data_IF_547899028179
#
_entry.id   IF_547899028179
#
_cell.length_a   1.000
_cell.length_b   1.000
_cell.length_c   1.000
_cell.angle_alpha   90.00
_cell.angle_beta   90.00
_cell.angle_gamma   90.00
#
_symmetry.space_group_name_H-M   'P 1'
#
loop_
_entity.id
_entity.type
_entity.pdbx_description
1 polymer ?
#
# COMPACT_ATOMS: atom_id res chain seq x y z
N UNK A 1 54.63 -35.52 -58.02
CA UNK A 1 54.04 -34.10 -58.23
C UNK A 1 52.79 -34.06 -58.65
N UNK A 2 51.70 -33.64 -58.18
CA UNK A 2 50.31 -32.70 -58.32
C UNK A 2 49.41 -33.01 -57.10
N UNK A 3 49.25 -32.34 -56.12
CA UNK A 3 48.52 -31.78 -55.26
C UNK A 3 47.13 -31.51 -55.43
N UNK A 4 45.98 -32.75 -55.60
CA UNK A 4 44.90 -32.50 -55.20
C UNK A 4 44.68 -32.13 -53.91
N UNK A 5 43.54 -30.78 -54.57
CA UNK A 5 42.74 -29.97 -52.70
C UNK A 5 41.51 -30.38 -53.13
N UNK A 6 40.88 -31.11 -51.76
CA UNK A 6 39.76 -30.64 -51.42
C UNK A 6 39.01 -29.64 -50.72
N UNK A 7 38.37 -28.63 -51.82
CA UNK A 7 37.78 -27.65 -50.84
C UNK A 7 36.18 -28.38 -49.97
N UNK A 8 35.96 -28.22 -49.38
CA UNK A 8 34.96 -28.55 -48.03
C UNK A 8 33.64 -27.10 -47.95
N UNK A 9 32.62 -27.45 -48.65
CA UNK A 9 31.69 -26.09 -48.32
C UNK A 9 31.64 -26.60 -46.30
N UNK A 10 31.47 -25.86 -45.67
CA UNK A 10 31.12 -25.85 -44.47
C UNK A 10 30.16 -24.37 -44.72
N UNK A 11 29.06 -24.49 -44.72
CA UNK A 11 27.91 -23.50 -44.83
C UNK A 11 27.59 -23.33 -43.06
N UNK A 12 28.29 -21.84 -42.86
CA UNK A 12 28.03 -21.47 -41.21
C UNK A 12 26.40 -20.24 -41.93
N UNK A 13 25.93 -21.12 -40.90
CA UNK A 13 24.28 -20.59 -41.18
C UNK A 13 24.41 -19.29 -39.41
N UNK A 14 25.18 -17.88 -40.06
CA UNK A 14 24.93 -17.42 -38.98
C UNK A 14 23.72 -16.99 -39.13
N UNK A 15 23.11 -17.13 -37.81
CA UNK A 15 21.78 -16.80 -37.20
C UNK A 15 21.97 -15.05 -36.50
N UNK A 16 22.19 -14.35 -37.09
CA UNK A 16 22.48 -12.89 -36.81
C UNK A 16 21.39 -13.17 -35.44
N UNK A 17 21.66 -12.77 -34.39
CA UNK A 17 20.90 -12.25 -33.26
C UNK A 17 21.08 -11.11 -33.56
N UNK A 18 19.47 -10.14 -34.10
CA UNK A 18 19.64 -8.83 -34.18
C UNK A 18 19.76 -8.14 -32.36
N UNK A 19 20.89 -7.51 -32.59
CA UNK A 19 21.16 -6.92 -31.46
C UNK A 19 19.57 -5.81 -31.28
N UNK A 20 18.86 -6.04 -30.09
CA UNK A 20 17.64 -4.83 -29.63
C UNK A 20 18.84 -4.39 -29.26
N UNK A 21 18.49 -2.70 -29.79
CA UNK A 21 18.95 -1.59 -29.24
C UNK A 21 18.42 -1.42 -27.31
N UNK A 22 19.22 -1.90 -26.43
CA UNK A 22 18.89 -1.24 -25.12
C UNK A 22 18.94 0.10 -25.24
N UNK A 23 17.15 0.73 -25.08
CA UNK A 23 17.56 1.29 -24.05
C UNK A 23 16.75 1.56 -23.00
N UNK A 24 18.57 1.56 -21.99
CA UNK A 24 18.75 1.74 -20.64
C UNK A 24 18.27 0.37 -20.37
N UNK A 25 17.39 -0.15 -19.56
CA UNK A 25 17.37 -1.07 -18.83
C UNK A 25 16.68 -2.01 -19.38
N UNK A 26 15.98 -1.80 -20.07
CA UNK A 26 15.09 -2.13 -21.29
C UNK A 26 14.92 -2.50 -22.78
N UNK A 27 14.77 -3.82 -22.90
CA UNK A 27 14.65 -3.63 -24.70
C UNK A 27 13.56 -3.14 -25.68
N UNK A 28 13.87 -2.28 -26.72
CA UNK A 28 12.77 -1.88 -27.81
C UNK A 28 11.78 -2.59 -27.68
N UNK A 29 11.33 -3.74 -27.67
CA UNK A 29 10.32 -4.21 -27.83
C UNK A 29 9.33 -4.42 -26.44
N UNK A 30 10.09 -4.48 -25.10
CA UNK A 30 9.27 -3.93 -23.84
C UNK A 30 8.76 -2.10 -24.27
N UNK A 31 9.59 -1.76 -24.14
CA UNK A 31 9.26 -0.33 -24.48
C UNK A 31 7.73 -0.12 -25.55
N UNK A 32 8.14 -0.58 -26.56
CA UNK A 32 6.89 -0.77 -27.43
C UNK A 32 5.33 -0.95 -26.91
N UNK A 33 5.54 -2.06 -25.80
CA UNK A 33 4.21 -2.46 -25.18
C UNK A 33 3.19 -1.20 -24.64
N UNK A 34 4.71 -0.33 -24.52
CA UNK A 34 3.88 1.11 -23.66
C UNK A 34 2.75 1.94 -24.43
N UNK A 35 3.01 1.50 -25.48
CA UNK A 35 2.26 2.30 -26.76
C UNK A 35 2.25 3.72 -25.98
N UNK A 36 3.93 4.71 -25.95
CA UNK A 36 3.75 5.82 -25.50
C UNK A 36 2.88 7.18 -26.24
N UNK A 37 2.92 6.84 -27.34
CA UNK A 37 2.43 7.52 -28.14
C UNK A 37 0.90 8.09 -27.84
N UNK A 38 0.04 7.05 -27.47
CA UNK A 38 -1.43 6.96 -27.46
C UNK A 38 -1.40 7.21 -25.86
N UNK A 39 -0.46 7.34 -24.95
CA UNK A 39 -0.89 7.76 -23.06
C UNK A 39 -1.67 9.44 -23.33
N UNK A 40 -3.18 9.33 -22.82
CA UNK A 40 -3.67 10.34 -22.33
C UNK A 40 -3.58 10.95 -21.17
N UNK A 41 -3.73 12.18 -20.82
CA UNK A 41 -3.48 12.80 -19.91
C UNK A 41 -4.84 13.09 -18.91
N UNK A 42 -5.33 12.39 -18.19
CA UNK A 42 -6.32 12.67 -17.25
C UNK A 42 -5.95 13.76 -16.19
N UNK A 43 -6.78 14.54 -15.88
CA UNK A 43 -6.84 15.93 -14.64
C UNK A 43 -7.77 15.69 -13.91
N UNK A 44 -7.29 15.42 -12.70
CA UNK A 44 -8.54 15.84 -11.54
C UNK A 44 -9.64 16.32 -11.51
N UNK A 45 -11.08 15.92 -12.12
CA UNK A 45 -12.00 17.18 -11.26
C UNK A 45 -12.07 17.66 -10.66
N UNK A 46 -12.51 18.72 -9.94
CA UNK A 46 -12.48 19.25 -8.59
C UNK A 46 -13.79 19.73 -8.55
N UNK A 47 -14.76 20.14 -8.87
CA UNK A 47 -16.25 20.39 -9.08
C UNK A 47 -17.15 19.84 -7.85
N UNK A 48 -16.74 18.49 -6.60
CA UNK A 48 -17.14 18.21 -5.83
C UNK A 48 -16.36 18.30 -4.76
N UNK A 49 -15.09 18.70 -4.50
CA UNK A 49 -14.12 18.62 -3.30
C UNK A 49 -14.13 19.07 -2.24
N UNK A 50 -14.82 18.44 -1.46
CA UNK A 50 -14.58 18.76 0.07
C UNK A 50 -13.57 18.70 0.66
N UNK A 51 -13.80 20.29 1.38
CA UNK A 51 -12.50 20.76 2.43
C UNK A 51 -13.00 20.21 3.94
N UNK A 52 -11.82 19.21 4.27
CA UNK A 52 -11.98 18.63 5.72
C UNK A 52 -11.21 19.73 6.60
N UNK A 53 -11.58 20.53 7.75
CA UNK A 53 -11.44 20.79 8.35
C UNK A 53 -10.26 20.25 9.94
N UNK A 54 -9.18 19.95 9.86
CA UNK A 54 -8.68 18.74 10.74
C UNK A 54 -7.91 20.15 11.95
N UNK A 55 -8.35 21.44 11.55
CA UNK A 55 -7.46 22.04 12.95
C UNK A 55 -8.20 22.25 14.51
N UNK A 56 -9.42 21.46 14.42
CA UNK A 56 -9.78 21.08 15.53
C UNK A 56 -9.04 19.35 16.19
N UNK A 57 -8.35 19.23 15.78
CA UNK A 57 -7.74 17.91 16.07
C UNK A 57 -5.97 18.31 16.16
N UNK A 58 -5.66 19.04 16.10
CA UNK A 58 -4.35 19.82 16.34
C UNK A 58 -3.62 19.62 18.25
N UNK A 59 -2.67 19.24 18.22
CA UNK A 59 -2.48 19.27 19.55
C UNK A 59 -2.46 17.83 20.13
N UNK A 60 -2.04 18.47 21.53
CA UNK A 60 -2.68 17.14 22.51
C UNK A 60 -4.21 17.33 22.90
N UNK A 61 -4.87 15.83 22.19
CA UNK A 61 -6.50 15.79 21.95
C UNK A 61 -6.99 14.52 22.04
N UNK A 62 -7.75 14.19 23.17
CA UNK A 62 -8.26 13.24 23.68
C UNK A 62 -9.85 13.24 23.01
N UNK A 63 -9.81 11.89 22.96
CA UNK A 63 -11.29 11.28 22.60
C UNK A 63 -12.35 9.85 22.79
N UNK A 64 -13.45 10.22 22.79
CA UNK A 64 -14.35 8.76 23.32
C UNK A 64 -14.18 8.09 22.53
N UNK A 65 -12.71 7.31 22.01
CA UNK A 65 -12.86 6.38 20.51
C UNK A 65 -13.76 4.84 21.02
N UNK A 66 -13.74 4.06 22.26
CA UNK A 66 -14.31 2.72 22.97
C UNK A 66 -15.82 2.87 22.62
N UNK A 67 -16.29 4.15 22.87
CA UNK A 67 -17.76 4.65 22.36
C UNK A 67 -18.34 4.32 21.47
N UNK A 68 -17.44 4.39 20.33
CA UNK A 68 -17.60 4.83 18.67
C UNK A 68 -17.85 3.19 18.00
N UNK A 69 -16.74 2.11 18.63
CA UNK A 69 -16.90 0.63 18.33
C UNK A 69 -18.03 -0.28 18.72
N UNK A 70 -18.27 -0.67 17.47
CA UNK A 70 -19.59 -1.52 17.46
C UNK A 70 -19.25 -2.95 17.81
N UNK A 71 -18.52 -3.44 16.90
CA UNK A 71 -17.98 -5.26 15.84
C UNK A 71 -16.68 -4.78 16.03
N UNK A 72 -16.18 -5.80 16.85
CA UNK A 72 -14.77 -6.05 16.93
C UNK A 72 -14.42 -7.79 16.66
N UNK A 73 -13.64 -8.19 15.96
CA UNK A 73 -13.09 -9.87 15.58
C UNK A 73 -11.68 -9.99 16.00
N UNK A 74 -11.15 -10.45 16.92
CA UNK A 74 -9.68 -11.04 17.43
C UNK A 74 -9.27 -12.24 16.40
N UNK A 75 -8.24 -11.52 15.40
CA UNK A 75 -7.30 -12.76 14.89
C UNK A 75 -6.10 -13.08 15.33
N UNK A 76 -5.61 -13.77 16.21
CA UNK A 76 -3.80 -13.78 16.30
C UNK A 76 -3.32 -14.68 15.09
N UNK A 77 -2.65 -14.22 14.17
CA UNK A 77 -1.87 -15.12 13.61
C UNK A 77 -0.97 -16.06 14.49
N UNK A 78 -1.06 -17.54 13.66
CA UNK A 78 -0.33 -18.64 14.31
C UNK A 78 1.04 -18.40 14.27
N UNK A 79 1.35 -18.30 15.52
CA UNK A 79 2.98 -18.51 15.56
C UNK A 79 3.75 -20.26 15.98
N UNK A 80 4.25 -19.82 14.66
CA UNK A 80 5.33 -21.54 14.54
C UNK A 80 7.09 -20.15 13.61
N UNK A 81 7.56 -21.84 13.83
CA UNK A 81 9.08 -21.32 13.00
C UNK A 81 8.87 -20.70 11.96
N UNK A 82 7.93 -21.16 11.11
CA UNK A 82 7.51 -20.92 9.73
C UNK A 82 6.72 -19.54 9.22
N UNK A 83 6.01 -18.77 10.64
CA UNK A 83 5.12 -18.01 10.18
C UNK A 83 5.41 -16.90 10.81
N UNK A 84 6.64 -16.67 11.44
CA UNK A 84 7.03 -15.30 12.10
C UNK A 84 6.99 -14.24 10.80
N UNK A 85 6.44 -13.25 11.79
CA UNK A 85 5.73 -12.06 11.25
C UNK A 85 6.85 -10.91 11.41
N UNK A 86 7.54 -10.28 10.85
CA UNK A 86 8.82 -9.44 11.18
C UNK A 86 8.34 -7.96 10.29
N UNK A 87 7.99 -7.22 11.27
CA UNK A 87 7.09 -5.82 10.59
C UNK A 87 5.74 -5.62 9.20
N UNK A 88 4.99 -5.64 9.45
CA UNK A 88 3.76 -6.09 8.94
C UNK A 88 3.70 -4.26 7.92
N UNK A 89 3.84 -4.61 7.07
CA UNK A 89 3.95 -3.41 5.75
C UNK A 89 2.11 -3.04 5.07
N UNK A 90 1.80 -4.16 4.80
CA UNK A 90 0.77 -4.52 4.26
C UNK A 90 0.47 -5.62 4.58
N UNK A 91 -1.36 -5.31 4.53
CA UNK A 91 -2.42 -6.34 4.99
C UNK A 91 -3.51 -6.08 3.67
N UNK A 92 -3.15 -7.52 2.94
CA UNK A 92 -4.97 -7.80 2.18
C UNK A 92 -5.95 -9.05 2.97
N UNK A 93 -6.84 -8.76 2.78
CA UNK A 93 -7.91 -9.60 3.25
C UNK A 93 -8.79 -10.30 1.34
N UNK A 94 -9.10 -11.10 1.81
CA UNK A 94 -10.00 -11.95 0.94
C UNK A 94 -11.04 -12.42 2.03
N UNK A 95 -12.19 -13.16 0.65
CA UNK A 95 -13.02 -13.59 1.54
C UNK A 95 -12.14 -14.96 2.04
N UNK A 96 -11.07 -15.45 1.75
CA UNK A 96 -10.89 -16.69 2.41
C UNK A 96 -9.11 -17.08 3.21
N UNK A 97 -8.55 -15.84 2.70
CA UNK A 97 -7.10 -15.48 3.42
C UNK A 97 -7.17 -13.61 3.58
N UNK A 98 -5.97 -14.34 4.67
CA UNK A 98 -5.25 -12.93 4.56
C UNK A 98 -3.84 -12.88 4.26
N UNK A 99 -3.60 -12.20 3.77
CA UNK A 99 -2.05 -11.84 3.03
C UNK A 99 -1.22 -10.54 3.59
N UNK A 100 -0.29 -10.92 4.56
CA UNK A 100 0.86 -10.62 4.68
C UNK A 100 2.27 -10.15 4.19
N UNK A 101 2.49 -8.64 3.97
CA UNK A 101 3.43 -8.50 3.36
C UNK A 101 4.28 -7.91 4.63
N UNK A 102 5.25 -8.44 4.93
CA UNK A 102 6.89 -8.11 5.97
C UNK A 102 7.97 -7.81 5.67
N UNK A 103 8.66 -7.25 6.63
CA UNK A 103 10.35 -6.77 6.66
C UNK A 103 11.28 -7.53 6.24
N UNK A 104 10.77 -9.06 6.90
CA UNK A 104 11.81 -10.37 6.73
C UNK A 104 12.90 -10.20 5.05
N UNK A 105 13.70 -10.66 5.00
CA UNK A 105 14.59 -10.34 4.01
C UNK A 105 14.33 -9.51 2.78
N UNK A 106 14.47 -8.30 3.20
CA UNK A 106 13.88 -7.20 2.26
C UNK A 106 12.61 -7.77 1.37
N UNK A 107 11.34 -7.73 2.31
CA UNK A 107 10.58 -8.14 1.75
C UNK A 107 10.08 -9.53 1.82
N UNK A 108 8.87 -9.93 2.83
CA UNK A 108 8.30 -11.27 2.72
C UNK A 108 6.61 -11.23 2.67
N UNK A 109 6.29 -12.68 2.36
CA UNK A 109 4.73 -12.43 1.91
C UNK A 109 4.65 -13.95 3.31
N UNK A 110 3.33 -13.48 3.64
CA UNK A 110 2.66 -14.81 4.26
C UNK A 110 1.37 -14.82 4.22
N UNK A 111 0.54 -15.99 3.96
CA UNK A 111 -0.44 -16.48 3.73
C UNK A 111 -1.28 -17.01 5.30
N UNK A 112 -2.28 -16.21 6.10
CA UNK A 112 -3.33 -16.94 6.64
C UNK A 112 -4.40 -17.19 6.45
N UNK A 113 -4.96 -18.08 6.80
CA UNK A 113 -6.73 -18.19 6.43
C UNK A 113 -7.43 -17.07 7.37
N UNK A 114 -8.59 -16.80 7.18
CA UNK A 114 -9.75 -16.10 8.19
C UNK A 114 -9.73 -16.28 9.60
N UNK A 115 -9.54 -16.95 10.14
CA UNK A 115 -9.23 -17.33 11.46
C UNK A 115 -7.59 -17.33 12.22
N UNK A 116 -6.69 -16.40 11.26
CA UNK A 116 -5.29 -16.44 11.34
C UNK A 116 -4.07 -18.03 11.63
N UNK A 117 -5.07 -18.81 10.91
CA UNK A 117 -3.79 -19.99 10.66
C UNK A 117 -3.13 -19.99 9.95
N UNK A 118 -1.61 -20.32 9.47
CA UNK A 118 -0.79 -20.29 9.27
C UNK A 118 -0.41 -21.08 8.06
N UNK A 119 -1.19 -20.62 6.62
CA UNK A 119 -0.71 -21.43 5.65
C UNK A 119 0.19 -21.63 4.55
N UNK A 120 1.14 -20.29 4.47
CA UNK A 120 2.12 -19.81 3.95
C UNK A 120 3.31 -19.26 3.88
N UNK A 121 4.70 -19.29 3.93
CA UNK A 121 5.68 -18.49 3.86
C UNK A 121 6.18 -18.60 2.40
N UNK A 122 6.32 -17.79 1.96
CA UNK A 122 7.24 -17.69 0.13
C UNK A 122 8.74 -17.83 0.59
N UNK A 123 9.22 -18.54 0.07
CA UNK A 123 10.72 -18.32 -0.25
C UNK A 123 11.23 -17.35 -1.08
N UNK A 124 12.75 -17.25 0.08
CA UNK A 124 13.45 -16.35 -0.80
C UNK A 124 14.46 -16.81 -1.98
N UNK A 125 14.33 -15.84 -3.07
CA UNK A 125 15.81 -16.72 -3.91
C UNK A 125 15.72 -15.92 -4.86
N UNK A 126 16.35 -16.31 -6.23
CA UNK A 126 16.25 -16.24 -7.26
C UNK A 126 15.66 -17.32 -8.41
N UNK A 127 15.02 -18.40 -8.21
CA UNK A 127 14.23 -19.40 -8.57
C UNK A 127 12.70 -18.69 -9.08
N UNK A 128 12.08 -19.79 -9.94
CA UNK A 128 10.75 -19.17 -10.42
C UNK A 128 10.12 -19.24 -9.00
N UNK A 129 9.00 -18.10 -8.83
CA UNK A 129 8.27 -17.93 -7.42
C UNK A 129 8.90 -17.53 -6.77
N UNK A 130 10.12 -17.25 -6.49
CA UNK A 130 11.13 -16.90 -5.01
C UNK A 130 11.10 -15.45 -5.09
N UNK A 131 10.80 -15.14 -3.88
CA UNK A 131 10.96 -13.66 -3.76
C UNK A 131 12.27 -12.91 -3.45
N UNK A 132 12.85 -11.79 -4.08
CA UNK A 132 13.55 -11.50 -3.76
C UNK A 132 13.80 -9.38 -4.08
N UNK A 133 13.53 -8.59 -2.86
CA UNK A 133 13.20 -7.51 -3.01
C UNK A 133 11.84 -6.95 -3.05
N UNK A 134 11.09 -7.37 -2.26
CA UNK A 134 10.04 -7.26 -2.51
C UNK A 134 9.10 -5.89 -2.89
N UNK A 135 8.80 -4.99 -3.40
CA UNK A 135 8.46 -3.61 -3.29
C UNK A 135 6.96 -3.43 -2.64
N UNK A 136 5.70 -3.92 -3.38
CA UNK A 136 4.50 -3.79 -3.06
C UNK A 136 4.17 -5.87 -3.64
N UNK A 137 2.61 -5.84 -3.17
CA UNK A 137 1.63 -6.44 -2.91
C UNK A 137 0.32 -6.33 -3.64
N UNK A 138 -0.66 -6.42 -4.24
CA UNK A 138 -2.00 -6.48 -4.42
C UNK A 138 -2.66 -7.91 -4.91
N UNK A 139 -3.90 -7.58 -4.62
CA UNK A 139 -5.21 -9.05 -5.26
C UNK A 139 -5.58 -8.83 -6.81
N UNK A 140 -5.76 -9.66 -7.91
CA UNK A 140 -6.07 -9.85 -8.32
C UNK A 140 -7.47 -9.97 -8.04
N UNK A 141 -8.65 -9.55 -7.63
CA UNK A 141 -9.92 -10.86 -7.00
C UNK A 141 -10.68 -10.83 -8.48
N UNK A 142 -10.18 -10.57 -9.77
CA UNK A 142 -11.36 -11.16 -11.08
C UNK A 142 -10.65 -12.75 -11.22
N UNK A 143 -9.49 -12.83 -10.81
CA UNK A 143 -8.56 -14.07 -11.29
C UNK A 143 -7.95 -14.99 -10.14
N UNK A 144 -8.47 -14.27 -8.65
CA UNK A 144 -8.33 -14.60 -7.59
C UNK A 144 -6.72 -15.41 -7.59
N UNK A 145 -6.10 -14.24 -7.87
CA UNK A 145 -4.29 -14.17 -7.80
C UNK A 145 -3.69 -13.17 -7.18
N UNK A 146 -2.69 -13.49 -6.12
CA UNK A 146 -2.19 -12.79 -5.61
C UNK A 146 -0.55 -12.01 -6.42
N UNK A 147 -0.61 -10.96 -6.79
CA UNK A 147 0.81 -10.14 -7.60
C UNK A 147 1.55 -9.52 -6.69
N UNK A 148 2.48 -9.94 -6.73
CA UNK A 148 3.72 -9.48 -6.04
C UNK A 148 4.91 -8.85 -7.33
N UNK A 149 5.28 -7.48 -6.71
CA UNK A 149 6.25 -6.33 -7.62
C UNK A 149 7.36 -6.52 -6.55
N UNK A 150 8.34 -7.31 -7.87
CA UNK A 150 9.77 -7.30 -6.97
C UNK A 150 10.43 -6.68 -8.66
N UNK A 151 10.93 -5.35 -8.82
CA UNK A 151 11.61 -5.00 -9.69
C UNK A 151 12.94 -5.58 -10.35
N UNK A 152 12.34 -6.33 -11.47
CA UNK A 152 11.35 -5.43 -12.64
C UNK A 152 10.33 -6.32 -13.03
N UNK A 153 9.60 -7.26 -12.49
CA UNK A 153 9.15 -8.21 -12.46
C UNK A 153 7.16 -8.48 -11.77
N UNK A 154 6.24 -8.56 -12.43
CA UNK A 154 5.03 -9.07 -11.84
C UNK A 154 5.63 -10.44 -11.30
N UNK A 155 5.16 -11.19 -10.32
CA UNK A 155 5.02 -11.65 -9.92
C UNK A 155 3.31 -12.54 -9.84
N UNK A 156 2.71 -13.86 -10.27
CA UNK A 156 1.43 -13.89 -10.22
C UNK A 156 1.57 -15.06 -9.56
N UNK A 157 0.99 -15.43 -8.18
CA UNK A 157 0.17 -17.02 -8.04
C UNK A 157 -1.12 -17.19 -7.76
N UNK A 158 -1.12 -18.39 -7.47
CA UNK A 158 -2.35 -18.24 -6.68
C UNK A 158 -2.90 -17.92 -5.55
N UNK A 159 -4.21 -17.96 -5.10
CA UNK A 159 -4.73 -17.61 -3.98
C UNK A 159 -3.55 -18.55 -2.18
N UNK A 160 -2.99 -19.70 -2.66
CA UNK A 160 -2.24 -20.34 -1.89
C UNK A 160 -1.14 -20.21 -1.51
N UNK A 161 -0.64 -19.38 -3.20
CA UNK A 161 0.70 -18.80 -2.98
C UNK A 161 1.52 -19.58 -4.13
N UNK A 162 1.01 -20.06 -5.00
CA UNK A 162 1.57 -21.36 -5.36
C UNK A 162 1.98 -20.88 -6.65
N UNK A 163 2.98 -20.57 -7.30
CA UNK A 163 3.36 -19.61 -8.85
C UNK A 163 2.95 -20.34 -9.71
N UNK A 164 2.11 -19.39 -10.31
CA UNK A 164 1.63 -19.41 -11.68
C UNK A 164 2.79 -19.05 -12.84
N UNK A 165 3.06 -17.76 -13.09
CA UNK A 165 3.73 -17.20 -13.84
C UNK A 165 4.46 -15.50 -13.54
N UNK A 166 5.58 -15.25 -14.39
CA UNK A 166 5.96 -13.67 -14.16
C UNK A 166 5.68 -13.55 -15.02
N UNK A 167 5.84 -11.84 -15.35
CA UNK A 167 5.33 -11.04 -16.74
C UNK A 167 7.03 -9.69 -16.33
N UNK A 168 7.92 -9.69 -16.70
CA UNK A 168 8.50 -8.06 -16.81
C UNK A 168 8.00 -7.05 -17.25
N UNK A 169 8.50 -6.51 -16.78
CA UNK A 169 7.60 -4.60 -16.43
C UNK A 169 8.77 -3.67 -17.48
N UNK A 170 8.05 -2.94 -18.19
CA UNK A 170 8.68 -2.12 -19.12
C UNK A 170 9.02 -0.69 -18.16
N UNK A 171 8.49 -0.58 -16.91
CA UNK A 171 8.89 0.49 -16.05
C UNK A 171 9.17 0.01 -14.83
N UNK A 172 9.68 0.88 -13.79
CA UNK A 172 9.69 0.99 -12.07
C UNK A 172 8.45 1.36 -11.56
N UNK A 173 8.11 1.14 -10.51
CA UNK A 173 6.99 2.24 -9.45
C UNK A 173 6.90 1.42 -8.03
N UNK A 174 6.53 2.33 -7.52
CA UNK A 174 6.56 2.03 -6.19
C UNK A 174 5.47 1.25 -5.11
N UNK A 175 4.23 1.71 -5.63
CA UNK A 175 3.29 1.15 -5.13
C UNK A 175 2.22 0.57 -6.43
N UNK A 176 1.27 -0.30 -6.35
CA UNK A 176 0.50 -0.76 -7.24
C UNK A 176 -1.12 -1.40 -6.72
N UNK A 177 -1.69 -1.22 -7.75
CA UNK A 177 -3.50 -1.77 -7.58
C UNK A 177 -3.69 -2.37 -9.27
N UNK A 178 -4.34 -3.56 -8.83
CA UNK A 178 -5.04 -4.51 -9.27
C UNK A 178 -6.21 -3.81 -9.62
N UNK A 179 -6.56 -3.64 -11.15
CA UNK A 179 -8.06 -3.46 -11.57
C UNK A 179 -8.47 -4.90 -12.26
N UNK A 180 -9.99 -4.73 -12.99
CA UNK A 180 -10.72 -5.62 -13.76
C UNK A 180 -9.56 -6.04 -15.20
N UNK A 181 -9.58 -4.12 -15.87
CA UNK A 181 -8.98 -4.21 -16.85
C UNK A 181 -7.11 -3.57 -17.20
N UNK A 182 -6.75 -3.83 -15.75
CA UNK A 182 -4.86 -3.64 -16.02
C UNK A 182 -5.01 -3.19 -14.47
N UNK A 183 -3.80 -2.16 -14.44
CA UNK A 183 -2.78 -2.10 -13.32
C UNK A 183 -2.87 -0.24 -13.07
N UNK A 184 -2.80 -0.08 -11.89
CA UNK A 184 -2.97 1.26 -11.04
C UNK A 184 -1.43 1.37 -11.25
N UNK A 185 -0.30 2.48 -11.43
CA UNK A 185 0.98 2.40 -10.53
C UNK A 185 1.03 3.61 -9.97
N UNK A 186 1.92 3.46 -8.78
CA UNK A 186 2.12 4.94 -8.38
C UNK A 186 4.10 4.98 -8.39
N UNK A 187 4.15 5.69 -9.15
CA UNK A 187 5.84 6.05 -8.93
C UNK A 187 6.19 7.88 -8.36
N UNK A 188 7.24 7.57 -8.01
CA UNK A 188 7.80 8.87 -7.07
C UNK A 188 8.43 9.40 -8.22
N UNK A 189 8.54 11.19 -8.16
CA UNK A 189 8.61 11.53 -8.79
C UNK A 189 10.60 11.83 -9.42
N UNK A 190 10.26 12.04 -10.98
CA UNK A 190 11.76 11.88 -11.42
C UNK A 190 12.48 10.37 -11.37
N UNK A 191 11.77 8.96 -11.00
CA UNK A 191 12.81 7.80 -10.56
C UNK A 191 13.04 7.37 -12.39
N UNK A 192 14.10 6.89 -12.57
CA UNK A 192 14.19 6.76 -13.60
C UNK A 192 13.87 5.84 -14.32
N UNK A 193 13.47 6.12 -15.90
CA UNK A 193 13.18 5.07 -16.71
C UNK A 193 12.72 6.56 -18.21
N UNK A 194 13.81 6.56 -18.38
CA UNK A 194 14.34 7.69 -19.70
C UNK A 194 13.12 7.52 -20.44
N UNK A 195 12.74 6.09 -21.03
CA UNK A 195 12.07 5.73 -22.27
C UNK A 195 10.36 6.25 -21.87
N UNK A 196 10.27 6.97 -20.56
CA UNK A 196 8.98 7.02 -20.29
C UNK A 196 9.09 9.09 -20.71
N UNK A 197 10.14 8.89 -21.40
CA UNK A 197 9.79 10.37 -21.96
C UNK A 197 9.08 11.52 -20.71
N UNK A 198 8.38 12.43 -21.64
CA UNK A 198 7.65 13.32 -20.74
C UNK A 198 6.16 12.75 -19.32
N UNK A 199 6.16 11.52 -19.41
CA UNK A 199 5.61 11.07 -19.09
C UNK A 199 6.11 10.15 -17.37
N UNK A 200 7.28 10.87 -17.59
CA UNK A 200 7.97 9.92 -16.28
C UNK A 200 8.01 10.94 -15.33
N UNK A 201 7.38 12.43 -15.78
CA UNK A 201 6.56 13.49 -14.66
C UNK A 201 5.48 13.22 -13.67
N UNK A 202 4.81 12.38 -14.53
CA UNK A 202 3.45 12.10 -13.57
C UNK A 202 3.68 10.86 -13.18
N UNK A 203 3.23 11.15 -11.50
CA UNK A 203 2.71 10.47 -10.62
C UNK A 203 1.82 9.07 -10.01
N UNK A 204 0.65 8.89 -11.20
CA UNK A 204 0.24 7.85 -11.58
C UNK A 204 0.14 7.71 -12.83
N UNK A 205 0.08 6.18 -13.14
CA UNK A 205 -0.07 5.64 -14.26
C UNK A 205 -0.67 4.69 -14.12
N UNK A 206 -1.83 4.56 -15.28
CA UNK A 206 -2.67 3.57 -16.11
C UNK A 206 -2.68 2.87 -16.81
N UNK A 207 -2.33 1.24 -16.93
CA UNK A 207 -2.17 0.65 -17.79
C UNK A 207 -2.61 -0.71 -17.77
N UNK A 208 -3.15 -1.06 -18.97
CA UNK A 208 -3.89 -2.41 -19.69
C UNK A 208 -3.38 -3.50 -19.24
N UNK A 209 -3.71 -4.77 -19.04
CA UNK A 209 -3.64 -6.51 -18.42
C UNK A 209 -1.87 -6.41 -19.15
N UNK A 210 -2.06 -6.01 -20.20
CA UNK A 210 -0.38 -6.11 -21.64
C UNK A 210 0.27 -4.84 -21.17
N UNK A 211 0.58 -4.13 -20.56
CA UNK A 211 1.38 -3.01 -20.17
C UNK A 211 0.96 -1.98 -21.46
N UNK A 212 0.23 -1.85 -21.57
CA UNK A 212 0.07 -0.30 -22.30
C UNK A 212 -0.37 0.39 -21.51
N UNK A 213 0.36 2.04 -21.58
CA UNK A 213 0.11 3.25 -20.90
C UNK A 213 -1.06 4.08 -21.32
N UNK A 214 -2.55 3.47 -20.99
CA UNK A 214 -3.12 4.48 -20.99
C UNK A 214 -3.51 5.45 -21.12
N UNK A 215 -3.48 5.88 -19.34
CA UNK A 215 -3.31 7.40 -18.97
C UNK A 215 -1.87 7.40 -18.29
N UNK A 216 -1.99 8.92 -17.81
CA UNK A 216 -0.93 9.47 -16.72
C UNK A 216 -2.14 10.40 -15.83
N UNK A 217 -1.63 10.45 -14.47
CA UNK A 217 -1.92 11.80 -14.03
C UNK A 217 -1.40 12.42 -13.01
N UNK A 218 -1.78 13.20 -12.30
CA UNK A 218 -1.05 13.97 -10.80
C UNK A 218 0.55 14.62 -11.53
N UNK A 219 1.37 15.83 -12.59
CA UNK A 219 2.15 15.82 -12.84
C UNK A 219 2.78 16.12 -11.17
N UNK A 220 4.32 16.04 -11.18
CA UNK A 220 5.09 16.28 -9.98
C UNK A 220 6.57 16.83 -10.94
N UNK A 221 7.02 18.07 -11.11
CA UNK A 221 7.91 18.44 -11.79
C UNK A 221 9.16 18.61 -10.72
N UNK A 222 8.68 18.42 -9.36
CA UNK A 222 9.84 18.51 -8.75
C UNK A 222 9.98 17.66 -7.66
N UNK A 223 10.84 16.92 -7.54
CA UNK A 223 11.17 15.69 -6.85
C UNK A 223 11.52 15.86 -5.08
N UNK A 224 10.21 15.05 -4.35
CA UNK A 224 10.28 15.67 -2.93
C UNK A 224 11.54 14.26 -2.39
N UNK A 225 12.11 15.28 -1.62
CA UNK A 225 13.02 14.45 -0.74
C UNK A 225 12.69 14.16 0.73
N UNK A 226 11.67 14.71 1.23
CA UNK A 226 10.98 14.37 2.26
C UNK A 226 10.68 12.67 2.42
N UNK A 227 10.45 12.62 3.59
CA UNK A 227 9.60 11.24 3.98
C UNK A 227 8.60 11.06 3.33
N UNK A 228 8.90 9.03 2.74
CA UNK A 228 7.99 8.17 2.12
C UNK A 228 7.15 7.31 3.08
N UNK A 229 5.66 7.54 2.53
CA UNK A 229 4.52 6.43 3.14
C UNK A 229 5.07 5.14 2.64
N UNK A 230 4.53 4.08 2.97
CA UNK A 230 4.57 2.89 2.54
C UNK A 230 3.76 2.02 1.65
N UNK A 231 2.70 3.57 1.67
CA UNK A 231 1.74 3.08 0.39
C UNK A 231 0.94 4.50 -0.35
N UNK A 232 0.49 4.73 -1.04
CA UNK A 232 -0.23 5.79 -1.58
C UNK A 232 -1.34 5.69 -2.32
N UNK A 233 -1.60 4.24 -2.53
CA UNK A 233 -2.58 3.64 -3.35
C UNK A 233 -3.74 2.74 -2.67
N UNK A 234 -4.86 3.01 -2.36
CA UNK A 234 -5.60 2.23 -1.23
C UNK A 234 -6.89 2.02 -1.97
N UNK A 235 -6.94 -0.07 -1.98
CA UNK A 235 -8.07 -0.65 -2.43
C UNK A 235 -9.01 -1.09 -1.74
N UNK A 236 -10.25 -1.24 -1.43
CA UNK A 236 -11.30 -1.52 -0.98
C UNK A 236 -12.57 -1.77 -1.39
N UNK A 237 -12.97 -3.10 -2.20
CA UNK A 237 -13.46 -3.25 -3.24
C UNK A 237 -13.89 -2.11 -4.50
N UNK A 238 -15.16 -1.84 -4.69
CA UNK A 238 -14.57 -0.86 -5.58
C UNK A 238 -14.02 0.48 -5.47
N UNK A 239 -13.75 1.31 -4.06
CA UNK A 239 -13.54 2.07 -3.83
C UNK A 239 -11.42 2.18 -4.04
N UNK A 240 -11.01 2.69 -4.60
CA UNK A 240 -9.34 3.52 -5.33
C UNK A 240 -9.20 4.70 -4.55
N UNK A 241 -8.87 5.05 -4.07
CA UNK A 241 -8.46 6.30 -3.61
C UNK A 241 -6.37 5.96 -3.34
N UNK A 242 -6.12 7.59 -3.67
CA UNK A 242 -4.79 7.78 -4.00
C UNK A 242 -4.63 8.95 -3.53
N UNK A 243 -3.43 8.82 -3.09
CA UNK A 243 -2.49 10.04 -2.34
C UNK A 243 -1.34 10.50 -2.88
N UNK A 244 -0.84 11.78 -2.35
CA UNK A 244 0.62 12.07 -2.98
C UNK A 244 1.45 12.18 -1.94
N UNK A 245 3.10 12.15 -2.31
CA UNK A 245 3.64 12.50 -1.10
C UNK A 245 3.53 13.67 -0.32
N UNK A 246 3.41 13.72 0.62
CA UNK A 246 3.13 15.20 1.46
C UNK A 246 2.39 15.71 0.93
N UNK A 247 1.35 15.01 0.43
CA UNK A 247 0.04 16.07 0.40
C UNK A 247 -0.90 16.19 1.13
N UNK A 248 -1.99 17.28 0.55
CA UNK A 248 -2.90 18.00 1.09
C UNK A 248 -4.53 17.05 0.87
N UNK A 249 -4.09 16.74 -0.72
CA UNK A 249 -5.08 16.80 -1.65
C UNK A 249 -5.32 14.95 -1.51
N UNK A 250 -6.47 14.24 -1.43
CA UNK A 250 -6.72 12.54 -1.47
C UNK A 250 -7.47 12.70 -3.35
N UNK A 251 -7.49 11.71 -3.71
CA UNK A 251 -8.27 11.38 -5.23
C UNK A 251 -8.98 10.20 -5.20
N UNK A 252 -10.00 10.41 -6.15
CA UNK A 252 -10.80 8.84 -6.18
C UNK A 252 -10.68 8.40 -7.41
N UNK A 253 -10.67 7.30 -7.90
CA UNK A 253 -10.35 6.74 -9.38
C UNK A 253 -11.48 5.83 -9.22
N UNK A 254 -12.51 6.32 -10.42
CA UNK A 254 -13.09 5.30 -10.69
C UNK A 254 -12.91 4.49 -12.18
N UNK A 255 -12.62 3.19 -11.70
CA UNK A 255 -12.11 2.50 -13.11
C UNK A 255 -13.26 1.70 -14.00
N UNK A 256 -14.45 2.31 -13.77
CA UNK A 256 -15.53 2.00 -15.07
C UNK A 256 -15.66 3.05 -15.69
N UNK A 257 -15.81 4.38 -15.43
CA UNK A 257 -15.18 5.34 -15.83
C UNK A 257 -14.62 5.95 -16.68
N UNK A 258 -12.85 5.59 -15.69
CA UNK A 258 -11.64 6.25 -15.78
C UNK A 258 -11.91 7.54 -15.61
N UNK A 259 -12.04 7.81 -14.58
CA UNK A 259 -12.74 9.69 -14.07
C UNK A 259 -11.50 9.27 -12.77
N UNK A 260 -10.93 10.27 -12.70
CA UNK A 260 -10.11 10.63 -11.59
C UNK A 260 -10.95 12.37 -10.73
N UNK A 261 -11.22 12.23 -9.70
CA UNK A 261 -11.85 13.15 -9.10
C UNK A 261 -10.95 13.87 -7.85
N UNK A 262 -10.33 14.83 -7.50
CA UNK A 262 -10.28 15.58 -6.51
C UNK A 262 -11.41 15.48 -5.17
N UNK A 263 -11.53 14.08 -4.09
CA UNK A 263 -12.11 14.00 -3.45
C UNK A 263 -12.62 15.02 -2.23
N UNK A 264 -11.06 15.25 -1.37
CA UNK A 264 -10.67 16.19 -0.22
C UNK A 264 -9.65 16.74 -0.52
N UNK A 265 -9.96 17.64 0.33
CA UNK A 265 -8.61 18.85 0.71
C UNK A 265 -8.42 18.84 2.08
N UNK A 266 -7.30 18.41 2.65
CA UNK A 266 -6.48 18.52 4.14
C UNK A 266 -6.47 19.88 4.65
N UNK A 267 -7.29 20.73 5.71
CA UNK A 267 -7.30 22.10 6.01
C UNK A 267 -6.33 22.09 7.46
N UNK A 268 -5.39 22.44 7.20
CA UNK A 268 -5.10 22.17 8.61
C UNK A 268 -3.65 23.31 8.91
N UNK A 269 -3.42 24.12 10.02
CA UNK A 269 -2.56 24.80 9.91
C UNK A 269 -1.16 24.31 10.30
N UNK A 270 0.13 25.31 10.42
CA UNK A 270 1.38 24.93 10.51
C UNK A 270 1.12 23.54 9.76
N UNK A 271 0.90 23.61 8.40
CA UNK A 271 1.64 22.52 7.40
C UNK A 271 3.28 22.95 7.45
N UNK A 272 3.83 22.07 7.03
CA UNK A 272 5.92 21.80 6.50
C UNK A 272 5.34 22.66 5.52
N UNK A 273 6.50 23.76 5.37
CA UNK A 273 6.78 24.61 4.55
C UNK A 273 6.93 23.68 3.43
N UNK A 274 6.79 23.84 2.19
CA UNK A 274 7.23 23.38 0.72
C UNK A 274 8.79 22.64 0.49
N UNK A 275 9.25 24.64 1.17
CA UNK A 275 11.00 24.51 0.97
C UNK A 275 11.77 23.39 1.79
N UNK A 276 10.86 22.85 2.66
CA UNK A 276 11.73 21.32 3.14
C UNK A 276 11.27 20.04 2.67
N UNK A 277 9.79 20.16 1.62
CA UNK A 277 9.71 18.89 1.32
C UNK A 277 10.52 18.78 -0.22
N UNK A 278 10.97 19.82 -0.64
CA UNK A 278 11.88 19.96 -1.80
C UNK A 278 13.60 20.16 -1.76
N UNK A 279 13.88 20.17 -0.31
CA UNK A 279 15.34 20.70 0.07
C UNK A 279 16.07 19.48 -0.49
N UNK A 280 17.04 19.84 -0.19
CA UNK A 280 18.97 18.71 -1.05
C UNK A 280 18.62 17.48 -0.33
N UNK A 281 17.99 17.56 1.01
CA UNK A 281 18.25 16.09 1.40
C UNK A 281 16.79 15.26 2.85
N UNK A 282 16.91 14.65 2.92
CA UNK A 282 15.67 14.31 3.98
C UNK A 282 15.89 14.33 5.31
N UNK A 283 17.40 15.04 5.19
CA UNK A 283 18.02 15.29 7.01
C UNK A 283 17.61 16.62 7.07
N UNK A 284 17.48 17.30 5.76
CA UNK A 284 16.58 18.86 5.79
C UNK A 284 14.86 18.63 6.21
N UNK A 285 14.56 17.91 5.79
CA UNK A 285 13.32 17.93 6.35
C UNK A 285 12.97 17.39 7.71
N UNK A 286 14.08 16.52 7.88
CA UNK A 286 13.87 15.89 9.66
C UNK A 286 14.14 16.65 10.51
N UNK A 287 15.00 18.15 10.55
CA UNK A 287 15.50 18.65 11.44
C UNK A 287 14.55 19.61 11.01
N UNK A 288 13.90 19.96 10.34
CA UNK A 288 12.63 21.33 9.71
C UNK A 288 11.69 20.65 10.71
N UNK A 289 11.24 19.43 10.59
CA UNK A 289 10.24 18.90 11.48
C UNK A 289 10.31 18.74 13.15
N UNK A 290 11.84 18.36 13.20
CA UNK A 290 12.06 18.50 14.71
C UNK A 290 12.07 19.09 15.47
N UNK A 291 12.40 20.54 14.67
CA UNK A 291 12.61 21.53 15.49
C UNK A 291 11.52 22.33 15.93
N UNK A 292 10.63 22.23 14.90
CA UNK A 292 9.65 23.63 14.68
C UNK A 292 7.85 22.39 14.73
N UNK A 293 6.78 23.12 15.10
CA UNK A 293 5.64 22.49 15.35
C UNK A 293 5.08 22.89 13.89
N UNK A 294 5.25 21.95 12.84
CA UNK A 294 5.10 21.93 12.16
C UNK A 294 3.84 19.75 12.09
N UNK A 295 2.64 20.11 11.61
CA UNK A 295 1.65 19.35 10.74
C UNK A 295 1.99 19.01 9.56
N UNK A 296 2.01 17.61 9.12
CA UNK A 296 1.74 16.81 7.98
C UNK A 296 1.13 15.67 7.63
N UNK A 297 0.89 15.25 6.35
CA UNK A 297 -0.13 14.24 6.06
C UNK A 297 1.06 13.00 5.16
N UNK A 298 1.89 11.86 5.59
CA UNK A 298 2.88 11.16 5.03
C UNK A 298 2.28 10.37 3.35
N UNK A 299 0.67 10.88 3.16
CA UNK A 299 -0.04 10.04 2.00
C UNK A 299 -1.02 9.01 3.04
N UNK A 300 -1.07 9.15 3.86
CA UNK A 300 -1.72 7.69 4.93
C UNK A 300 -3.13 8.05 4.70
N UNK A 301 -3.89 6.98 4.20
CA UNK A 301 -5.77 7.94 4.09
C UNK A 301 -6.24 5.86 3.83
N UNK A 302 -7.68 6.07 4.69
CA UNK A 302 -8.15 4.35 4.85
C UNK A 302 -9.67 5.42 4.62
N UNK A 303 -10.33 3.65 3.92
CA UNK A 303 -11.98 4.42 3.59
C UNK A 303 -12.78 2.77 3.66
N UNK A 304 -13.55 2.60 4.55
CA UNK A 304 -13.82 1.32 4.79
C UNK A 304 -15.19 1.93 3.62
N UNK A 305 -16.42 1.10 3.69
CA UNK A 305 -17.97 1.52 3.30
C UNK A 305 -18.79 2.81 3.68
N UNK A 306 -18.31 2.89 5.17
CA UNK A 306 -19.46 3.69 5.91
C UNK A 306 -18.09 4.78 6.16
N UNK A 307 -17.18 4.77 6.39
CA UNK A 307 -15.83 5.85 7.11
C UNK A 307 -14.77 6.05 6.32
N UNK A 308 -14.52 7.16 6.79
CA UNK A 308 -12.78 7.78 5.90
C UNK A 308 -12.44 7.89 7.24
N UNK A 309 -10.90 7.84 7.15
CA UNK A 309 -9.84 8.09 8.18
C UNK A 309 -8.51 8.98 7.62
N UNK A 310 -8.46 9.92 8.10
CA UNK A 310 -7.24 10.79 8.35
C UNK A 310 -6.28 10.64 8.92
N UNK A 311 -4.85 10.90 8.72
CA UNK A 311 -4.09 11.23 9.65
C UNK A 311 -2.76 12.44 9.67
N UNK A 312 -2.53 12.66 10.64
CA UNK A 312 -1.84 13.69 11.06
C UNK A 312 -0.34 13.48 11.24
N UNK A 313 1.16 13.62 11.18
CA UNK A 313 1.90 13.38 11.93
C UNK A 313 3.09 15.08 12.39
N UNK A 314 3.11 14.95 13.76
CA UNK A 314 4.16 15.95 14.31
C UNK A 314 5.05 16.15 14.70
N UNK A 315 6.39 15.86 14.30
CA UNK A 315 7.80 15.58 14.89
C UNK A 315 8.59 15.50 15.81
N UNK A 316 7.73 17.24 16.29
CA UNK A 316 8.37 18.08 17.32
C UNK A 316 7.97 17.67 19.09
N UNK A 317 6.42 17.36 18.39
CA UNK A 317 5.65 17.00 19.43
C UNK A 317 5.42 15.22 19.73
N UNK A 318 5.84 14.67 18.96
CA UNK A 318 5.66 13.54 18.80
C UNK A 318 4.24 12.76 18.30
N UNK A 319 3.41 13.54 17.99
CA UNK A 319 2.45 13.45 18.05
C UNK A 319 1.62 12.33 16.69
N UNK A 320 0.75 11.13 16.67
CA UNK A 320 0.19 11.20 15.33
C UNK A 320 -1.45 11.02 15.33
N UNK A 321 -1.70 11.57 14.64
CA UNK A 321 -2.79 12.27 14.79
C UNK A 321 -3.98 11.28 13.88
N UNK A 322 -5.15 10.81 14.82
CA UNK A 322 -6.00 9.81 13.70
C UNK A 322 -7.71 10.56 13.64
N UNK A 323 -8.05 11.01 12.38
CA UNK A 323 -9.34 11.51 12.39
C UNK A 323 -10.40 10.72 11.84
N UNK A 324 -11.45 10.16 12.17
CA UNK A 324 -12.85 9.32 11.82
C UNK A 324 -13.57 10.39 11.22
N UNK A 325 -14.41 10.09 9.83
CA UNK A 325 -15.35 10.60 9.30
C UNK A 325 -16.00 9.37 9.45
N UNK A 326 -17.70 10.14 9.67
CA UNK A 326 -18.93 9.33 9.15
C UNK A 326 -19.14 9.75 7.64
N UNK A 327 -19.37 9.01 7.22
CA UNK A 327 -19.71 9.47 5.41
C UNK A 327 -21.14 9.85 5.60
N UNK A 328 -22.11 9.59 5.55
CA UNK A 328 -23.64 9.79 6.11
C UNK A 328 -23.35 11.04 6.52
N UNK A 329 -23.38 11.34 7.47
CA UNK A 329 -23.65 12.52 8.94
C UNK A 329 -22.83 13.57 8.50
N UNK A 330 -21.30 13.35 7.86
CA UNK A 330 -20.00 13.73 7.80
C UNK A 330 -19.01 14.75 8.90
N UNK A 331 -19.90 14.00 10.59
CA UNK A 331 -19.06 14.19 11.47
C UNK A 331 -18.21 13.60 11.29
N UNK A 332 -17.15 14.01 12.63
CA UNK A 332 -15.69 13.70 12.39
C UNK A 332 -15.29 13.61 13.96
N UNK A 333 -14.73 12.74 14.36
CA UNK A 333 -14.12 12.44 15.55
C UNK A 333 -12.79 11.79 15.71
N UNK A 334 -12.17 12.44 16.56
CA UNK A 334 -10.39 11.99 16.62
C UNK A 334 -9.69 12.84 17.23
N UNK A 335 -7.98 12.62 17.65
CA UNK A 335 -7.35 12.95 17.88
C UNK A 335 -5.85 12.03 18.09
N UNK A 336 -5.05 12.54 19.40
CA UNK A 336 -3.87 11.93 19.64
C UNK A 336 -3.81 10.03 20.97
N UNK A 337 -4.77 10.42 21.44
CA UNK A 337 -5.33 9.91 22.56
C UNK A 337 -6.20 9.17 22.91
N UNK A 338 -6.52 8.25 22.07
CA UNK A 338 -7.45 7.68 22.18
C UNK A 338 -8.26 6.84 23.72
N UNK A 339 -9.21 7.13 24.00
CA UNK A 339 -9.70 6.46 25.30
C UNK A 339 -10.65 5.29 24.60
N UNK A 340 -9.75 4.24 25.17
CA UNK A 340 -9.86 3.23 24.30
C UNK A 340 -11.15 1.93 25.62
N UNK A 341 -11.30 2.45 26.55
CA UNK A 341 -11.53 1.57 27.47
C UNK A 341 -10.93 0.20 27.55
N UNK A 342 -9.95 0.05 28.12
CA UNK A 342 -9.10 -1.07 27.89
C UNK A 342 -9.27 -2.38 28.52
N UNK A 343 -10.73 -2.31 29.37
CA UNK A 343 -11.20 -3.45 29.41
C UNK A 343 -12.33 -4.31 28.41
N UNK A 344 -12.62 -3.50 27.77
CA UNK A 344 -13.68 -3.29 26.76
C UNK A 344 -12.87 -3.61 25.15
N UNK A 345 -11.84 -3.04 24.65
CA UNK A 345 -10.57 -3.05 23.77
C UNK A 345 -9.47 -3.31 23.47
N UNK A 346 -8.90 -4.13 22.87
CA UNK A 346 -7.49 -3.88 22.96
C UNK A 346 -7.08 -2.22 22.27
N UNK A 347 -5.70 -1.84 21.79
CA UNK A 347 -5.19 -0.62 20.88
C UNK A 347 -5.88 -0.42 19.51
N UNK A 348 -6.65 0.20 19.35
CA UNK A 348 -7.46 -0.50 17.98
C UNK A 348 -7.33 0.97 16.93
N UNK A 349 -7.38 1.89 18.18
CA UNK A 349 -7.70 3.55 17.54
C UNK A 349 -6.54 3.63 16.03
N UNK A 350 -5.94 3.16 15.59
CA UNK A 350 -4.68 3.46 14.91
C UNK A 350 -5.23 2.42 13.48
N UNK A 351 -5.97 2.72 12.69
CA UNK A 351 -5.89 1.40 11.97
C UNK A 351 -4.53 1.60 10.55
N UNK A 352 -3.99 0.20 10.45
CA UNK A 352 -3.23 0.05 9.13
C UNK A 352 -3.95 -0.38 7.55
N UNK A 353 -5.38 -1.15 7.57
CA UNK A 353 -5.52 -1.55 6.38
C UNK A 353 -7.05 -1.26 6.49
N UNK A 354 -8.24 -1.92 5.73
CA UNK A 354 -9.16 -1.70 5.38
C UNK A 354 -9.51 -3.21 4.79
N UNK A 355 -10.92 -3.67 5.24
CA UNK A 355 -11.83 -4.85 4.10
C UNK A 355 -13.42 -4.14 4.30
N UNK A 356 -14.08 -4.43 3.27
CA UNK A 356 -15.55 -3.95 3.60
C UNK A 356 -15.79 -2.89 4.43
N UNK A 357 -16.85 -2.69 5.52
CA UNK A 357 -17.15 -2.12 6.28
C UNK A 357 -15.83 -1.88 7.62
N UNK A 358 -14.95 -3.33 7.76
CA UNK A 358 -13.85 -2.84 8.52
C UNK A 358 -12.66 -2.23 8.89
N UNK A 359 -12.25 -1.23 9.56
CA UNK A 359 -11.09 -1.31 9.82
C UNK A 359 -10.08 -2.50 10.33
N UNK A 360 -9.00 -2.29 10.08
CA UNK A 360 -8.02 -3.35 10.72
C UNK A 360 -6.99 -2.72 11.11
N UNK A 361 -6.58 -3.10 12.60
CA UNK A 361 -5.44 -2.52 13.21
C UNK A 361 -5.02 -4.11 13.81
N UNK A 362 -3.39 -3.80 14.62
CA UNK A 362 -2.39 -4.62 15.02
C UNK A 362 -2.08 -4.22 15.85
N UNK A 363 -2.01 -5.21 17.42
CA UNK A 363 -1.32 -5.29 18.37
C UNK A 363 0.05 -6.45 18.65
N UNK A 364 0.89 -5.73 19.39
CA UNK A 364 1.50 -7.22 20.09
C UNK A 364 0.85 -7.97 21.21
N UNK A 365 0.64 -9.07 21.07
CA UNK A 365 0.10 -9.61 22.12
C UNK A 365 0.56 -9.93 23.21
N UNK A 366 -0.03 -9.95 24.25
CA UNK A 366 0.23 -10.13 25.72
C UNK A 366 -0.26 -11.29 26.75
N UNK A 367 0.46 -12.03 27.94
CA UNK A 367 -0.01 -13.19 28.21
C UNK A 367 -0.85 -12.95 29.28
N UNK A 368 -1.20 -10.94 29.18
CA UNK A 368 -2.04 -10.52 30.07
C UNK A 368 -3.69 -10.04 29.83
N UNK A 369 -3.57 -10.28 28.19
CA UNK A 369 -4.42 -9.89 27.11
C UNK A 369 -5.66 -10.62 27.87
N UNK A 370 -6.01 -11.53 27.62
CA UNK A 370 -6.90 -12.43 28.10
C UNK A 370 -7.59 -12.06 29.69
N UNK A 371 -6.77 -11.77 30.73
CA UNK A 371 -7.39 -11.53 31.51
C UNK A 371 -8.01 -10.20 31.61
N UNK A 372 -7.26 -9.22 31.16
CA UNK A 372 -7.89 -7.53 30.59
C UNK A 372 -9.47 -7.59 29.66
N UNK A 373 -9.23 -8.73 29.35
CA UNK A 373 -10.59 -8.79 28.31
C UNK A 373 -11.66 -9.82 28.13
N UNK A 374 -11.32 -10.31 29.22
CA UNK A 374 -12.39 -11.80 29.92
C UNK A 374 -14.01 -11.04 29.75
N UNK A 375 -13.45 -9.71 30.54
CA UNK A 375 -15.35 -9.22 31.01
C UNK A 375 -15.88 -8.03 29.54
N UNK A 376 -15.00 -8.35 28.72
CA UNK A 376 -15.41 -7.38 28.14
C UNK A 376 -16.52 -7.68 27.00
N UNK A 377 -17.62 -6.72 26.98
CA UNK A 377 -18.81 -6.51 26.86
C UNK A 377 -18.52 -6.86 25.37
N UNK A 378 -17.68 -5.80 24.62
CA UNK A 378 -17.61 -5.72 22.62
C UNK A 378 -17.25 -6.93 22.06
N UNK A 379 -16.03 -8.20 23.00
CA UNK A 379 -15.86 -8.47 21.80
C UNK A 379 -16.15 -10.14 22.84
N UNK A 380 -16.86 -11.01 21.30
CA UNK A 380 -16.96 -12.28 22.01
C UNK A 380 -16.40 -13.32 22.25
N UNK A 381 -17.41 -14.18 22.93
CA UNK A 381 -16.99 -15.73 23.92
C UNK A 381 -15.93 -16.28 22.59
N UNK A 382 -16.19 -16.26 21.49
CA UNK A 382 -15.14 -17.73 20.57
C UNK A 382 -14.04 -16.34 20.37
N UNK A 383 -14.07 -14.68 20.09
CA UNK A 383 -12.59 -14.12 20.17
C UNK A 383 -11.72 -14.04 21.77
N UNK A 384 -12.57 -14.24 22.73
CA UNK A 384 -11.90 -14.41 23.90
C UNK A 384 -10.83 -15.48 24.09
N UNK A 385 -11.60 -16.27 23.73
CA UNK A 385 -11.13 -17.86 23.79
C UNK A 385 -9.32 -17.54 22.73
N UNK A 386 -9.57 -17.10 21.91
CA UNK A 386 -8.51 -17.51 20.70
C UNK A 386 -7.80 -17.11 21.65
N UNK A 387 -7.49 -15.45 22.66
CA UNK A 387 -6.68 -15.15 22.85
C UNK A 387 -6.01 -15.42 24.70
N UNK A 388 -6.73 -16.39 24.79
CA UNK A 388 -6.52 -17.12 26.58
C UNK A 388 -5.57 -17.77 26.69
N UNK A 389 -4.51 -17.80 25.47
CA UNK A 389 -3.01 -18.68 25.43
C UNK A 389 -2.44 -17.61 24.45
N UNK A 390 -2.39 -16.61 24.51
CA UNK A 390 -2.05 -15.43 24.14
C UNK A 390 -0.53 -15.24 24.60
N UNK A 391 0.91 -15.13 24.09
CA UNK A 391 2.34 -14.84 24.24
C UNK A 391 2.60 -13.90 24.03
N UNK A 392 3.55 -13.26 25.15
CA UNK A 392 4.22 -11.73 24.72
C UNK A 392 5.06 -11.99 23.18
N UNK A 393 5.60 -13.35 22.95
CA UNK A 393 6.53 -13.55 22.22
C UNK A 393 5.87 -14.04 20.87
N UNK A 394 4.64 -14.29 20.54
CA UNK A 394 3.65 -14.64 19.77
C UNK A 394 3.70 -13.42 18.14
N UNK A 395 3.12 -14.02 17.61
CA UNK A 395 2.68 -12.97 16.01
C UNK A 395 1.74 -11.88 16.17
N UNK A 396 1.95 -10.87 15.77
CA UNK A 396 0.86 -9.83 15.86
C UNK A 396 -0.75 -10.26 15.99
N UNK A 397 -1.61 -9.76 16.29
CA UNK A 397 -3.25 -10.01 16.80
C UNK A 397 -3.31 -8.85 15.52
N UNK A 398 -4.50 -9.25 14.16
CA UNK A 398 -5.18 -8.63 13.62
C UNK A 398 -6.64 -8.76 14.30
N UNK A 399 -6.56 -7.14 14.87
CA UNK A 399 -8.39 -6.56 15.21
C UNK A 399 -8.80 -6.14 13.88
N UNK A 400 -10.34 -6.41 13.33
CA UNK A 400 -10.89 -6.12 12.77
C UNK A 400 -11.88 -5.56 13.57
N UNK A 401 -12.48 -4.05 13.20
CA UNK A 401 -13.65 -3.34 13.92
C UNK A 401 -14.46 -2.92 13.15
N UNK A 402 -15.56 -1.99 13.55
CA UNK A 402 -16.72 -1.12 12.26
C UNK A 402 -17.07 -0.58 13.51
N UNK A 403 -17.35 0.78 13.01
CA UNK A 403 -17.69 2.22 13.95
C UNK A 403 -19.00 2.15 14.07
N UNK A 404 -19.87 2.71 15.11
CA UNK A 404 -21.42 2.88 14.65
C UNK A 404 -21.37 4.32 13.84
N UNK A 405 -22.19 4.56 13.47
CA UNK A 405 -22.94 5.71 12.80
C UNK A 405 -22.30 7.08 14.08
N UNK A 406 -21.94 8.30 13.36
CA UNK A 406 -21.71 9.33 14.73
C UNK A 406 -22.16 10.74 14.24
#
# INVERSE_FOLDING_TARGET
>A
MKNITYIGYLSFLLLSCQSSNVIGRYSEEQVVLLELENTKIITPKTETIKKIDLNPFLGKKQFEFGNLVNEVKIIPLETNNKSLVDGIYKIITTEEYIYIMDNFKDGGILIFDRNGKFIKRFSHGQGPGELSRLYDIDYDFKNDELVAYQHSFLLFFDKVGNFLRQKRLPLGFNNLVVTDDGYIFKTLSKRGDPHLEDKRDYTLLLASKNFKLNFVALPERKKIKALSAYTYLYKNGDLISLTGQMTDTIYKYNSKTNELTSEFVLNYDKKVPRKYLYGETFETFTKATRNNDYYFNIGEYFETFSQNVFFLHNNYTELKTVVYRDKKTGNMVGGNNANLKPKEIPPIAFPKAVYKDYFVSTYIPSSEDYEILKDSKTISAEDKEKIKHSKDDDNPVLVYFKLEEF
#
